data_IF_290621705099
#
_entry.id   IF_290621705099
#
_cell.length_a   1.000
_cell.length_b   1.000
_cell.length_c   1.000
_cell.angle_alpha   90.00
_cell.angle_beta   90.00
_cell.angle_gamma   90.00
#
_symmetry.space_group_name_H-M   'P 1'
#
loop_
_entity.id
_entity.type
_entity.pdbx_description
1 polymer ?
#
# COMPACT_ATOMS: atom_id res chain seq x y z
N UNK A 1 -31.64 -0.96 -20.67
CA UNK A 1 -31.61 -2.09 -19.77
C UNK A 1 -31.36 -1.30 -18.63
N UNK A 2 -32.27 -1.24 -17.67
CA UNK A 2 -32.45 -0.72 -16.07
C UNK A 2 -30.82 -0.80 -15.59
N UNK A 3 -30.67 0.36 -14.74
CA UNK A 3 -28.97 0.85 -13.89
C UNK A 3 -29.15 -0.55 -13.51
N UNK A 4 -28.00 -1.63 -13.15
CA UNK A 4 -27.88 -2.47 -12.08
C UNK A 4 -27.63 -2.03 -10.59
N UNK A 5 -28.52 -1.32 -9.93
CA UNK A 5 -28.30 -0.28 -8.80
C UNK A 5 -27.93 -1.73 -7.59
N UNK A 6 -28.80 -2.77 -7.94
CA UNK A 6 -28.91 -3.87 -7.02
C UNK A 6 -27.41 -4.39 -7.26
N UNK A 7 -26.20 -4.11 -7.72
CA UNK A 7 -24.97 -5.03 -7.71
C UNK A 7 -24.00 -3.27 -7.33
N UNK A 8 -24.49 -2.04 -7.45
CA UNK A 8 -23.87 -1.13 -6.82
C UNK A 8 -22.77 -1.42 -5.81
N UNK A 9 -22.81 -2.59 -4.50
CA UNK A 9 -21.96 -2.63 -3.74
C UNK A 9 -21.54 -3.85 -3.80
N UNK A 10 -21.66 -4.87 -4.97
CA UNK A 10 -21.05 -5.88 -5.64
C UNK A 10 -19.23 -6.06 -5.58
N UNK A 11 -18.58 -6.60 -5.43
CA UNK A 11 -16.95 -7.07 -6.00
C UNK A 11 -17.15 -8.11 -7.09
N UNK A 12 -16.22 -8.15 -8.05
CA UNK A 12 -16.03 -9.11 -9.01
C UNK A 12 -16.36 -10.42 -8.84
N UNK A 13 -15.79 -10.89 -7.06
CA UNK A 13 -15.27 -11.92 -6.50
C UNK A 13 -17.14 -12.44 -6.35
N UNK A 14 -18.17 -11.72 -5.76
CA UNK A 14 -19.25 -11.97 -5.27
C UNK A 14 -20.17 -12.19 -6.14
N UNK A 15 -20.35 -11.48 -8.07
CA UNK A 15 -20.90 -11.84 -9.14
C UNK A 15 -20.53 -13.33 -9.43
N UNK A 16 -18.83 -13.49 -9.36
CA UNK A 16 -18.24 -14.74 -9.66
C UNK A 16 -19.13 -15.63 -9.08
N UNK A 17 -19.48 -15.79 -8.03
CA UNK A 17 -19.90 -16.60 -7.08
C UNK A 17 -21.62 -17.06 -6.88
N UNK A 18 -21.68 -16.18 -7.40
CA UNK A 18 -23.21 -16.20 -7.81
C UNK A 18 -23.17 -17.06 -9.33
N UNK A 19 -22.83 -16.25 -10.39
CA UNK A 19 -22.00 -16.99 -11.42
C UNK A 19 -22.34 -18.78 -11.80
N UNK A 20 -21.36 -18.92 -10.66
CA UNK A 20 -21.02 -20.35 -10.43
C UNK A 20 -21.84 -21.38 -9.79
N UNK A 21 -22.70 -20.61 -8.79
CA UNK A 21 -23.76 -20.95 -8.30
C UNK A 21 -24.82 -21.73 -9.48
N UNK A 22 -25.32 -20.40 -9.97
CA UNK A 22 -26.52 -20.43 -11.09
C UNK A 22 -25.91 -21.62 -12.78
N UNK A 23 -24.64 -22.03 -12.69
CA UNK A 23 -24.14 -22.49 -13.31
C UNK A 23 -24.46 -24.34 -12.78
N UNK A 24 -24.25 -24.36 -11.66
CA UNK A 24 -24.29 -25.63 -11.04
C UNK A 24 -25.51 -25.86 -10.96
N UNK A 25 -26.30 -25.23 -10.50
CA UNK A 25 -28.22 -25.42 -10.74
C UNK A 25 -28.97 -25.85 -11.95
N UNK A 26 -28.28 -24.62 -12.82
CA UNK A 26 -28.74 -25.35 -14.62
C UNK A 26 -27.98 -26.21 -15.15
N UNK A 27 -26.73 -26.67 -14.76
CA UNK A 27 -25.86 -28.36 -14.77
C UNK A 27 -26.88 -29.31 -14.36
N UNK A 28 -27.24 -29.11 -13.19
CA UNK A 28 -28.00 -30.47 -12.42
C UNK A 28 -29.35 -30.30 -12.78
N UNK A 29 -30.28 -29.23 -13.19
CA UNK A 29 -31.54 -29.88 -13.30
C UNK A 29 -31.02 -30.04 -14.96
N UNK A 30 -30.01 -29.98 -15.86
CA UNK A 30 -30.32 -30.39 -17.21
C UNK A 30 -29.78 -32.00 -17.39
N UNK A 31 -29.02 -31.73 -16.36
CA UNK A 31 -28.57 -33.83 -16.18
C UNK A 31 -29.48 -34.47 -15.36
N UNK A 32 -29.96 -34.13 -14.38
CA UNK A 32 -30.99 -35.19 -13.87
C UNK A 32 -32.63 -35.02 -14.68
N UNK A 33 -32.97 -34.48 -15.07
CA UNK A 33 -34.04 -34.03 -16.19
C UNK A 33 -34.19 -33.91 -17.15
N UNK A 34 -33.59 -32.95 -18.01
CA UNK A 34 -33.58 -32.94 -19.10
C UNK A 34 -32.81 -34.17 -20.54
N UNK A 35 -31.41 -33.98 -20.31
CA UNK A 35 -30.43 -35.11 -20.75
C UNK A 35 -30.42 -36.42 -20.11
N UNK A 36 -31.53 -36.71 -18.74
CA UNK A 36 -31.75 -38.34 -18.63
C UNK A 36 -32.87 -38.98 -19.57
N UNK A 37 -31.89 -40.37 -19.99
CA UNK A 37 -32.76 -41.26 -20.81
C UNK A 37 -34.08 -41.63 -20.26
N UNK A 38 -34.43 -41.37 -19.07
CA UNK A 38 -35.81 -41.91 -18.24
C UNK A 38 -36.76 -40.87 -18.01
N UNK A 39 -36.45 -39.46 -18.53
CA UNK A 39 -37.18 -38.41 -18.16
C UNK A 39 -38.51 -38.47 -18.00
N UNK A 40 -38.68 -38.97 -19.42
CA UNK A 40 -40.55 -39.09 -19.79
C UNK A 40 -41.32 -40.39 -18.49
N UNK A 41 -40.16 -41.28 -18.05
CA UNK A 41 -41.03 -42.29 -17.28
C UNK A 41 -40.65 -41.46 -15.91
N UNK A 42 -39.89 -40.65 -15.49
CA UNK A 42 -39.74 -40.05 -14.29
C UNK A 42 -40.70 -38.43 -14.11
N UNK A 43 -41.07 -37.77 -14.75
CA UNK A 43 -41.65 -36.55 -15.03
C UNK A 43 -42.93 -36.35 -15.92
N UNK A 44 -44.08 -35.68 -15.41
CA UNK A 44 -44.55 -35.44 -16.45
C UNK A 44 -44.23 -34.66 -17.61
N UNK A 45 -45.26 -34.74 -18.49
CA UNK A 45 -44.73 -33.28 -19.77
C UNK A 45 -44.29 -32.14 -19.17
N UNK A 46 -44.99 -31.72 -18.40
CA UNK A 46 -45.33 -30.19 -18.19
C UNK A 46 -44.46 -29.86 -17.11
N UNK A 47 -43.70 -30.77 -16.25
CA UNK A 47 -42.68 -30.78 -15.09
C UNK A 47 -41.50 -30.62 -16.52
N UNK A 48 -41.14 -31.32 -17.34
CA UNK A 48 -40.25 -31.20 -18.20
C UNK A 48 -40.29 -29.55 -18.78
N UNK A 49 -41.25 -29.64 -19.09
CA UNK A 49 -40.98 -28.29 -19.85
C UNK A 49 -41.44 -26.97 -19.18
N UNK A 50 -41.18 -27.11 -18.11
CA UNK A 50 -41.43 -26.20 -16.99
C UNK A 50 -40.14 -25.87 -16.40
N UNK A 51 -39.05 -27.28 -16.76
CA UNK A 51 -37.48 -26.88 -16.10
C UNK A 51 -37.04 -26.88 -17.21
N UNK A 52 -37.10 -27.36 -18.31
CA UNK A 52 -36.72 -26.15 -19.47
C UNK A 52 -36.58 -25.16 -19.91
N UNK A 53 -37.92 -24.61 -19.64
CA UNK A 53 -37.66 -23.15 -18.97
C UNK A 53 -36.90 -22.28 -18.16
N UNK A 54 -37.04 -23.14 -17.02
CA UNK A 54 -36.25 -22.75 -16.04
C UNK A 54 -34.55 -22.77 -16.05
N UNK A 55 -34.15 -23.84 -17.03
CA UNK A 55 -33.22 -24.01 -17.55
C UNK A 55 -32.62 -22.90 -18.58
N UNK A 56 -33.50 -22.14 -19.38
CA UNK A 56 -33.34 -21.19 -20.78
C UNK A 56 -32.86 -19.98 -19.80
N UNK A 57 -34.20 -19.57 -18.45
CA UNK A 57 -34.03 -18.26 -17.65
C UNK A 57 -32.65 -18.24 -16.68
N UNK A 58 -32.04 -19.56 -15.92
CA UNK A 58 -30.99 -19.48 -15.24
C UNK A 58 -29.82 -19.25 -16.32
N UNK A 59 -29.44 -20.14 -17.36
CA UNK A 59 -28.52 -19.68 -18.50
C UNK A 59 -28.30 -18.06 -18.87
N UNK A 60 -29.83 -17.32 -19.20
CA UNK A 60 -30.18 -15.89 -19.19
C UNK A 60 -29.55 -15.25 -18.33
N UNK A 61 -29.94 -15.34 -17.02
CA UNK A 61 -29.24 -14.89 -15.83
C UNK A 61 -27.43 -15.04 -15.78
N UNK A 62 -27.16 -16.25 -15.83
CA UNK A 62 -26.00 -16.81 -15.69
C UNK A 62 -24.82 -15.31 -16.55
N UNK A 63 -25.43 -15.58 -17.76
CA UNK A 63 -24.87 -14.15 -18.81
C UNK A 63 -25.02 -12.77 -18.53
N UNK A 64 -26.20 -12.48 -17.82
CA UNK A 64 -26.01 -11.09 -17.23
C UNK A 64 -24.84 -11.16 -16.00
N UNK A 65 -24.65 -12.33 -15.17
CA UNK A 65 -23.68 -12.55 -14.08
C UNK A 65 -21.96 -12.24 -14.51
N UNK A 66 -22.25 -12.85 -16.04
CA UNK A 66 -20.74 -12.71 -16.27
C UNK A 66 -20.53 -11.63 -16.85
N UNK A 67 -21.68 -10.23 -17.41
CA UNK A 67 -21.33 -9.25 -18.01
C UNK A 67 -20.32 -8.37 -16.76
N UNK A 68 -21.66 -8.85 -15.50
CA UNK A 68 -21.40 -7.52 -14.45
C UNK A 68 -20.22 -8.13 -13.32
N UNK A 69 -19.37 -9.31 -13.84
CA UNK A 69 -18.05 -9.94 -13.19
C UNK A 69 -17.18 -9.22 -13.66
N UNK A 70 -17.39 -9.18 -15.27
CA UNK A 70 -16.18 -8.62 -16.20
C UNK A 70 -16.04 -7.33 -16.29
N UNK A 71 -17.58 -6.30 -16.04
CA UNK A 71 -17.12 -4.53 -15.70
C UNK A 71 -16.88 -4.35 -14.51
N UNK A 72 -16.95 -5.55 -12.82
CA UNK A 72 -16.50 -5.16 -11.88
C UNK A 72 -15.17 -5.62 -12.11
N UNK A 73 -14.68 -6.85 -12.33
CA UNK A 73 -13.24 -6.67 -13.01
C UNK A 73 -12.58 -5.42 -12.78
N UNK A 74 -12.99 -4.81 -14.32
CA UNK A 74 -12.32 -4.03 -15.23
C UNK A 74 -12.06 -2.80 -14.21
N UNK A 75 -13.10 -2.26 -13.26
CA UNK A 75 -12.91 -1.27 -12.25
C UNK A 75 -12.13 -1.73 -11.63
N UNK A 76 -12.11 -2.88 -11.06
CA UNK A 76 -11.54 -2.90 -9.80
C UNK A 76 -9.88 -2.98 -10.34
N UNK A 77 -9.64 -3.71 -11.53
CA UNK A 77 -8.27 -3.21 -11.74
C UNK A 77 -7.98 -1.99 -11.95
N UNK A 78 -9.00 -1.24 -12.46
CA UNK A 78 -8.48 0.42 -12.94
C UNK A 78 -7.83 0.84 -11.32
N UNK A 79 -8.60 0.52 -10.90
CA UNK A 79 -8.67 1.38 -9.02
C UNK A 79 -7.00 0.87 -8.68
N UNK A 80 -6.79 -0.33 -8.91
CA UNK A 80 -5.63 -0.90 -7.88
C UNK A 80 -4.55 -0.17 -9.18
N UNK A 81 -4.76 -0.01 -10.22
CA UNK A 81 -3.43 0.84 -11.06
C UNK A 81 -3.30 1.72 -10.80
N UNK A 82 -4.58 2.51 -10.44
CA UNK A 82 -4.57 4.03 -10.14
C UNK A 82 -3.86 4.42 -8.61
N UNK A 83 -4.31 3.33 -7.41
CA UNK A 83 -3.65 3.18 -6.06
C UNK A 83 -2.06 2.95 -6.48
N UNK A 84 -1.43 2.06 -7.66
CA UNK A 84 -0.12 2.01 -7.40
C UNK A 84 0.58 3.35 -8.41
N UNK A 85 -0.12 3.69 -8.94
CA UNK A 85 0.40 4.79 -9.67
C UNK A 85 0.43 5.98 -8.29
N UNK A 86 -0.07 6.22 -7.63
CA UNK A 86 -0.14 7.19 -6.19
C UNK A 86 0.71 6.91 -5.77
N UNK A 87 0.98 5.31 -4.88
CA UNK A 87 2.08 4.93 -4.28
C UNK A 87 3.18 5.11 -4.49
N UNK A 88 3.11 4.95 -6.77
CA UNK A 88 5.14 5.20 -7.07
C UNK A 88 5.07 6.98 -6.82
N UNK A 89 4.01 7.79 -7.04
CA UNK A 89 3.82 9.23 -6.86
C UNK A 89 4.87 9.03 -5.21
N UNK A 90 3.80 8.86 -4.78
CA UNK A 90 4.19 9.25 -3.01
C UNK A 90 5.18 8.93 -2.43
N UNK A 91 6.44 7.20 -2.76
CA UNK A 91 7.47 6.80 -2.96
C UNK A 91 8.40 7.87 -3.51
N UNK A 92 8.20 8.40 -4.50
CA UNK A 92 9.25 9.17 -5.33
C UNK A 92 9.77 10.68 -4.40
N UNK A 93 8.57 11.17 -4.31
CA UNK A 93 8.53 12.61 -3.30
C UNK A 93 8.50 12.51 -2.24
N UNK A 94 8.68 11.16 -1.42
CA UNK A 94 9.24 10.75 -0.12
C UNK A 94 10.65 10.73 0.03
N UNK A 95 11.26 10.18 -0.87
CA UNK A 95 12.69 10.34 -1.23
C UNK A 95 13.55 11.29 -1.71
N UNK A 96 12.74 12.44 -2.46
CA UNK A 96 12.93 14.03 -2.63
C UNK A 96 13.19 14.26 -1.84
N UNK A 97 12.00 14.17 -0.53
CA UNK A 97 12.25 15.38 1.00
C UNK A 97 13.51 14.42 1.66
N UNK A 98 13.67 13.43 1.95
CA UNK A 98 14.45 13.20 2.78
C UNK A 98 16.15 13.35 1.96
N UNK A 99 16.49 13.01 0.57
CA UNK A 99 17.48 13.12 -0.13
C UNK A 99 17.81 15.13 -0.36
N UNK A 100 17.12 15.97 -0.06
CA UNK A 100 16.88 17.23 -0.26
C UNK A 100 17.70 17.65 1.76
N UNK A 101 17.57 16.74 2.36
CA UNK A 101 18.38 17.08 3.69
C UNK A 101 19.44 17.02 3.92
N UNK A 102 19.73 15.50 2.84
CA UNK A 102 21.08 14.75 3.00
C UNK A 102 21.10 13.81 1.99
N UNK A 103 21.76 13.79 0.63
CA UNK A 103 21.91 12.94 -0.29
C UNK A 103 22.91 11.76 -0.19
N UNK A 104 24.12 11.76 1.28
CA UNK A 104 24.30 11.01 1.05
C UNK A 104 24.16 9.51 1.83
N UNK A 105 23.69 8.40 1.34
CA UNK A 105 23.23 7.49 1.66
C UNK A 105 23.69 6.35 2.60
N UNK A 106 25.24 6.85 3.10
CA UNK A 106 26.20 6.14 3.94
C UNK A 106 25.65 7.02 5.56
N UNK A 107 24.78 8.09 5.05
CA UNK A 107 24.92 8.45 6.74
C UNK A 107 23.54 9.13 7.32
N UNK A 108 23.07 9.19 8.11
CA UNK A 108 21.63 9.55 8.62
C UNK A 108 21.75 11.19 9.15
N UNK A 109 20.75 12.18 8.99
CA UNK A 109 21.63 13.01 9.80
C UNK A 109 20.72 13.48 10.85
N UNK A 110 20.75 14.44 11.29
CA UNK A 110 20.29 14.76 12.91
C UNK A 110 18.90 15.18 11.90
N UNK A 111 18.48 16.44 10.94
CA UNK A 111 17.64 16.64 10.51
C UNK A 111 16.71 15.90 9.23
N UNK A 112 17.06 14.84 9.03
CA UNK A 112 16.43 13.13 8.49
C UNK A 112 15.94 12.25 9.74
N UNK A 113 16.67 12.26 11.02
CA UNK A 113 16.13 11.85 12.04
C UNK A 113 14.67 12.21 12.81
N UNK A 114 15.24 14.02 12.91
CA UNK A 114 13.74 14.66 13.51
C UNK A 114 12.72 14.68 12.87
N UNK A 115 13.05 14.96 11.74
CA UNK A 115 11.94 14.83 11.02
C UNK A 115 11.15 13.38 10.31
N UNK A 116 11.82 12.33 10.76
CA UNK A 116 11.12 10.85 10.15
C UNK A 116 10.22 10.94 11.78
N UNK A 117 11.12 11.13 12.80
CA UNK A 117 10.27 11.30 13.90
C UNK A 117 9.24 12.30 14.28
N UNK A 118 9.11 13.26 13.80
CA UNK A 118 8.28 14.35 13.52
C UNK A 118 6.68 13.86 12.85
N UNK A 119 7.63 12.98 11.71
CA UNK A 119 6.36 12.72 10.92
C UNK A 119 5.47 11.57 11.02
N UNK A 120 6.09 10.65 11.46
CA UNK A 120 5.75 9.60 12.20
C UNK A 120 4.61 10.07 13.76
N UNK A 121 4.90 11.34 14.59
CA UNK A 121 3.95 11.95 15.72
C UNK A 121 2.97 12.38 15.26
N UNK A 122 3.04 13.15 13.66
CA UNK A 122 2.37 14.26 12.83
C UNK A 122 0.92 12.93 12.33
N UNK A 123 1.91 11.76 12.02
CA UNK A 123 0.69 10.73 11.19
C UNK A 123 -0.34 10.02 12.02
N UNK A 124 0.31 10.24 13.67
CA UNK A 124 -0.48 9.40 14.70
C UNK A 124 -0.23 7.79 14.59
N UNK A 125 0.68 7.28 13.84
CA UNK A 125 0.54 6.07 12.61
C UNK A 125 1.10 4.43 13.74
N UNK A 126 1.16 3.45 13.17
CA UNK A 126 1.22 2.52 13.74
C UNK A 126 2.66 2.30 13.85
N UNK A 127 3.37 3.62 12.92
CA UNK A 127 4.89 3.62 12.61
C UNK A 127 5.97 4.68 13.62
N UNK A 128 5.55 4.54 14.94
CA UNK A 128 6.53 5.28 16.09
C UNK A 128 7.16 4.10 16.17
N UNK A 129 8.76 4.76 15.46
CA UNK A 129 9.63 4.45 15.85
C UNK A 129 10.12 4.09 17.31
N UNK A 130 10.00 2.54 17.62
CA UNK A 130 10.46 2.25 18.74
C UNK A 130 12.22 2.49 19.01
N UNK A 131 12.47 2.77 20.62
CA UNK A 131 13.85 3.50 20.79
C UNK A 131 15.06 2.86 20.52
N UNK A 132 15.22 1.54 20.27
CA UNK A 132 16.37 0.54 19.23
C UNK A 132 16.69 0.89 18.26
N UNK A 133 15.31 0.85 17.34
CA UNK A 133 15.14 1.64 15.51
C UNK A 133 16.07 2.99 15.65
N UNK A 134 15.77 3.95 16.75
CA UNK A 134 16.14 4.49 16.29
C UNK A 134 17.89 5.21 16.95
N UNK A 135 18.45 3.92 17.50
CA UNK A 135 19.80 3.79 18.22
C UNK A 135 20.71 3.20 17.40
N UNK A 136 21.44 4.24 16.81
CA UNK A 136 23.10 3.47 15.46
C UNK A 136 23.29 2.42 16.24
N UNK A 137 23.72 2.84 17.98
CA UNK A 137 24.63 1.52 18.02
C UNK A 137 23.70 0.43 18.94
N UNK A 138 22.46 0.38 18.64
CA UNK A 138 21.70 -0.80 19.10
C UNK A 138 22.42 -2.35 18.64
N UNK A 139 22.57 -2.88 19.88
CA UNK A 139 23.21 -4.10 20.03
C UNK A 139 24.80 -4.02 19.40
N UNK A 140 25.86 -3.07 19.80
CA UNK A 140 26.78 -3.03 19.06
C UNK A 140 28.02 -4.11 19.88
N UNK A 141 27.18 -3.83 20.67
CA UNK A 141 27.90 -5.34 21.28
C UNK A 141 27.44 -6.98 21.22
N UNK A 142 26.94 -7.07 20.84
CA UNK A 142 26.02 -8.56 20.57
C UNK A 142 25.73 -8.44 18.81
N UNK A 143 26.55 -8.41 18.00
CA UNK A 143 26.76 -8.73 16.64
C UNK A 143 27.63 -9.62 16.27
N UNK A 144 26.93 -10.39 14.87
CA UNK A 144 28.32 -11.17 14.26
C UNK A 144 28.68 -10.57 12.72
N UNK A 145 28.68 -9.68 12.63
CA UNK A 145 28.87 -8.71 11.23
C UNK A 145 30.58 -8.17 11.22
N UNK A 146 30.86 -8.32 10.11
CA UNK A 146 32.60 -7.91 10.31
C UNK A 146 33.04 -7.03 10.94
N UNK A 147 32.58 -5.96 11.35
CA UNK A 147 32.64 -4.80 12.06
C UNK A 147 31.42 -3.87 12.60
N UNK A 148 31.61 -3.14 13.59
CA UNK A 148 30.43 -1.99 13.83
C UNK A 148 30.18 -1.01 13.15
N UNK A 149 30.79 -0.43 11.89
CA UNK A 149 31.13 0.47 11.38
C UNK A 149 30.00 -0.57 10.49
N UNK A 150 29.85 -1.60 9.92
CA UNK A 150 28.93 -2.35 8.93
C UNK A 150 27.48 -2.82 9.44
N UNK A 151 27.55 -2.75 11.15
CA UNK A 151 26.31 -2.58 11.39
C UNK A 151 26.11 -1.55 11.51
N UNK A 152 26.58 -0.18 11.90
CA UNK A 152 25.92 0.72 12.06
C UNK A 152 25.38 1.43 10.19
N UNK A 153 26.53 1.17 9.48
CA UNK A 153 25.82 1.44 7.89
C UNK A 153 24.43 0.50 7.64
N UNK A 154 23.94 -0.87 8.57
CA UNK A 154 22.77 -1.58 8.05
C UNK A 154 21.55 -0.63 8.83
N UNK A 155 22.01 -0.04 10.14
CA UNK A 155 21.27 0.76 10.65
C UNK A 155 20.63 1.88 10.32
N UNK A 156 21.78 2.46 9.74
CA UNK A 156 21.56 3.69 8.47
C UNK A 156 20.68 3.41 7.96
N UNK A 157 20.53 2.43 6.96
CA UNK A 157 19.92 1.71 5.46
C UNK A 157 18.40 1.82 6.11
N UNK A 158 18.32 0.72 7.34
CA UNK A 158 17.06 0.83 7.62
C UNK A 158 16.32 2.11 8.21
N UNK A 159 17.26 3.22 9.29
CA UNK A 159 16.22 4.54 9.43
C UNK A 159 15.80 5.39 8.78
N UNK A 160 16.81 5.31 7.53
CA UNK A 160 16.03 5.77 5.54
C UNK A 160 14.83 5.32 5.11
N UNK A 161 14.72 3.20 5.60
CA UNK A 161 13.84 2.59 5.29
C UNK A 161 12.27 3.31 6.02
N UNK A 162 12.54 3.23 6.77
CA UNK A 162 11.45 3.54 7.91
C UNK A 162 11.24 5.33 7.87
N UNK A 163 12.18 5.67 7.34
CA UNK A 163 12.08 7.40 7.30
C UNK A 163 10.91 7.80 5.87
N UNK A 164 11.84 6.90 5.07
CA UNK A 164 10.77 6.88 4.07
C UNK A 164 9.23 6.48 4.28
N UNK A 165 9.44 4.98 4.56
CA UNK A 165 7.66 4.80 4.86
C UNK A 165 6.30 5.80 6.01
N UNK A 166 7.15 6.51 6.59
CA UNK A 166 6.80 7.91 7.49
C UNK A 166 6.37 9.07 7.01
N UNK A 167 7.13 9.48 5.54
CA UNK A 167 7.41 9.96 4.68
C UNK A 167 5.75 9.90 3.81
N UNK A 168 6.12 8.77 3.06
CA UNK A 168 4.93 8.26 2.33
C UNK A 168 3.63 7.99 2.88
N UNK A 169 3.45 7.82 3.65
CA UNK A 169 2.20 7.70 4.31
C UNK A 169 1.58 8.99 5.04
N UNK A 170 2.51 10.20 5.39
CA UNK A 170 2.17 11.59 5.16
C UNK A 170 1.54 11.69 4.02
N UNK A 171 2.26 11.58 3.28
CA UNK A 171 1.64 11.60 1.34
C UNK A 171 0.21 10.77 1.20
N UNK A 172 0.59 9.67 1.55
CA UNK A 172 -0.53 9.05 1.16
C UNK A 172 -2.58 9.54 1.70
N UNK A 173 -1.87 10.45 3.02
CA UNK A 173 -3.04 11.19 3.27
C UNK A 173 -3.52 11.88 2.57
N UNK A 174 -3.07 13.05 1.44
CA UNK A 174 -3.21 13.68 0.48
C UNK A 174 -4.25 13.01 -0.57
N UNK A 175 -4.67 11.85 -0.27
CA UNK A 175 -5.65 11.10 -1.22
C UNK A 175 -6.78 10.75 -0.71
N UNK A 176 -8.15 10.74 -1.49
CA UNK A 176 -8.83 9.80 -0.95
C UNK A 176 -9.75 9.28 -1.71
N UNK A 177 -10.35 8.65 -1.67
CA UNK A 177 -11.30 7.79 -2.94
C UNK A 177 -12.80 7.96 -2.33
N UNK A 178 -13.11 8.62 -3.92
CA UNK A 178 -14.26 9.40 -3.83
C UNK A 178 -15.40 8.47 -4.33
N UNK A 179 -16.64 7.77 -3.86
CA UNK A 179 -17.16 7.50 -3.83
C UNK A 179 -18.28 7.60 -5.37
N UNK A 180 -18.43 9.37 -5.62
CA UNK A 180 -18.93 9.96 -6.45
C UNK A 180 -18.20 9.67 -7.92
N UNK A 181 -16.98 9.71 -7.89
CA UNK A 181 -16.28 9.73 -8.93
C UNK A 181 -15.80 8.63 -9.93
N UNK A 182 -15.54 7.50 -8.29
CA UNK A 182 -15.41 6.11 -8.45
C UNK A 182 -13.79 5.91 -8.91
N UNK A 183 -12.97 7.00 -8.30
CA UNK A 183 -11.61 7.19 -8.61
C UNK A 183 -11.01 7.96 -7.24
N UNK A 184 -9.46 7.72 -7.32
CA UNK A 184 -8.91 8.45 -6.31
C UNK A 184 -8.52 9.89 -6.70
N UNK A 185 -9.12 10.47 -5.56
CA UNK A 185 -8.79 11.58 -5.51
C UNK A 185 -7.73 12.32 -5.13
N UNK A 186 -7.40 13.29 -5.08
CA UNK A 186 -6.47 14.32 -4.23
C UNK A 186 -6.98 15.39 -3.34
N UNK A 187 -7.27 14.96 -2.27
CA UNK A 187 -7.70 16.21 -1.95
C UNK A 187 -6.99 17.16 -1.26
N UNK A 188 -5.63 17.06 -1.36
CA UNK A 188 -4.41 18.16 -1.31
C UNK A 188 -3.51 17.53 -2.54
N UNK A 189 -3.21 18.86 -3.44
CA UNK A 189 -2.34 18.78 -4.56
C UNK A 189 -1.19 18.27 -4.05
N UNK A 190 -0.32 17.03 -4.53
CA UNK A 190 0.73 16.84 -3.84
C UNK A 190 2.30 17.42 -3.45
N UNK A 191 2.24 18.80 -3.97
CA UNK A 191 3.25 20.06 -4.09
C UNK A 191 3.21 20.39 -2.78
N UNK A 192 1.50 20.52 -2.14
CA UNK A 192 0.92 21.18 -1.19
C UNK A 192 1.11 20.35 0.45
N UNK A 193 1.27 19.13 0.30
CA UNK A 193 0.98 17.79 0.97
C UNK A 193 3.05 17.71 1.27
N UNK A 194 4.01 18.24 0.38
CA UNK A 194 5.10 18.42 0.59
C UNK A 194 5.77 19.59 1.16
N UNK A 195 5.39 20.54 0.66
CA UNK A 195 5.51 21.77 1.42
C UNK A 195 5.32 21.60 3.01
N UNK A 196 4.06 21.12 3.10
CA UNK A 196 3.50 20.82 4.69
C UNK A 196 4.42 19.92 5.56
N UNK A 197 4.92 18.76 4.97
CA UNK A 197 5.93 17.91 5.31
C UNK A 197 6.99 18.74 6.03
N UNK A 198 7.85 19.68 4.80
CA UNK A 198 8.95 20.01 4.98
C UNK A 198 9.02 21.13 6.33
N UNK A 199 7.47 21.99 5.95
CA UNK A 199 7.06 22.60 7.42
C UNK A 199 7.28 22.35 8.66
N UNK A 200 7.02 20.58 8.75
CA UNK A 200 7.14 20.14 9.97
C UNK A 200 8.39 20.21 10.35
N UNK A 201 9.42 20.81 9.96
CA UNK A 201 10.71 20.81 10.63
C UNK A 201 11.16 22.35 11.24
N UNK A 202 9.70 22.89 11.01
CA UNK A 202 10.11 24.50 11.40
C UNK A 202 9.16 24.12 13.00
N UNK A 203 7.90 23.20 13.54
CA UNK A 203 7.24 22.73 14.25
C UNK A 203 7.90 23.13 15.57
N UNK A 204 7.12 23.35 16.60
CA UNK A 204 7.36 23.25 17.81
C UNK A 204 7.63 21.53 18.31
N UNK A 205 6.79 20.34 17.63
CA UNK A 205 7.07 19.14 17.63
C UNK A 205 8.71 18.88 17.34
N UNK A 206 9.00 19.09 16.07
CA UNK A 206 10.46 18.79 15.64
C UNK A 206 11.44 19.34 16.72
N UNK A 207 11.39 20.32 17.36
CA UNK A 207 12.32 20.71 18.25
C UNK A 207 12.30 20.23 19.55
N UNK A 208 10.98 19.86 20.17
CA UNK A 208 10.85 18.80 21.43
C UNK A 208 11.21 17.47 20.69
N UNK A 209 11.09 16.83 19.56
CA UNK A 209 11.82 15.72 19.26
C UNK A 209 13.49 15.82 19.21
N UNK A 210 13.94 17.10 18.35
CA UNK A 210 15.74 17.20 18.97
C UNK A 210 15.87 16.73 20.18
N UNK A 211 15.13 17.82 21.13
CA UNK A 211 15.64 17.59 22.95
C UNK A 211 15.41 16.17 23.49
N UNK A 212 14.24 15.36 23.25
CA UNK A 212 14.03 14.73 23.75
C UNK A 212 15.30 13.20 23.13
N UNK A 213 14.90 13.54 22.01
CA UNK A 213 15.93 12.32 21.41
C UNK A 213 17.87 12.49 21.09
N UNK A 214 18.40 13.72 22.07
CA UNK A 214 19.26 14.40 21.76
C UNK A 214 20.60 13.30 22.26
N UNK A 215 20.48 11.88 23.57
CA UNK A 215 20.98 11.31 23.63
C UNK A 215 21.39 10.11 22.15
N UNK A 216 20.53 9.81 21.29
CA UNK A 216 20.86 9.29 20.30
C UNK A 216 20.97 9.73 19.17
N UNK A 217 20.94 11.14 19.05
CA UNK A 217 21.37 12.55 17.64
C UNK A 217 22.84 12.44 17.99
N UNK A 218 23.55 12.67 19.26
CA UNK A 218 25.00 12.91 19.21
C UNK A 218 25.69 11.11 18.44
N UNK A 219 25.29 10.36 19.25
CA UNK A 219 26.13 8.96 18.56
C UNK A 219 26.27 8.58 16.92
N UNK A 220 24.83 9.51 16.75
CA UNK A 220 24.70 9.33 14.90
C UNK A 220 25.41 10.22 14.20
N UNK A 221 25.29 11.46 14.90
CA UNK A 221 26.48 13.01 14.44
C UNK A 221 28.26 12.27 14.53
N UNK A 222 28.49 11.81 15.40
CA UNK A 222 29.79 10.82 15.91
C UNK A 222 29.70 10.58 14.97
N UNK A 223 28.95 9.08 14.37
CA UNK A 223 29.26 8.46 13.17
C UNK A 223 29.00 8.92 11.80
N UNK A 224 28.17 10.05 11.55
CA UNK A 224 28.42 10.63 10.02
C UNK A 224 29.13 10.98 10.20
N UNK A 225 30.20 12.11 11.23
CA UNK A 225 31.34 12.59 11.15
C UNK A 225 32.67 11.89 10.81
N UNK A 226 32.39 10.62 11.71
CA UNK A 226 33.48 9.32 11.22
C UNK A 226 33.62 8.85 9.23
N UNK A 227 32.65 8.95 8.72
CA UNK A 227 32.06 8.65 7.31
C UNK A 227 32.63 9.29 6.58
N UNK A 228 32.74 10.58 7.08
CA UNK A 228 32.92 12.00 5.87
C UNK A 228 34.24 12.17 5.93
N UNK A 229 34.57 11.54 7.28
CA UNK A 229 36.54 11.76 7.56
C UNK A 229 37.00 10.50 6.56
N UNK A 230 36.51 9.89 6.43
CA UNK A 230 36.84 8.78 5.81
C UNK A 230 36.57 9.25 4.04
N UNK A 231 35.43 9.35 3.44
CA UNK A 231 35.31 10.01 2.03
C UNK A 231 36.28 10.94 2.24
N UNK A 232 36.90 12.12 2.93
CA UNK A 232 37.62 13.26 2.22
C UNK A 232 39.13 12.37 2.58
N UNK A 233 39.33 11.55 3.20
CA UNK A 233 40.79 11.20 3.55
C UNK A 233 41.12 10.53 1.95
N UNK A 234 39.92 9.56 1.58
CA UNK A 234 39.69 8.93 0.35
C UNK A 234 40.63 10.12 -0.92
N UNK A 235 39.88 11.11 -1.10
CA UNK A 235 39.97 12.02 -1.73
C UNK A 235 41.05 13.07 -2.19
N UNK A 236 42.07 13.15 -0.49
CA UNK A 236 43.08 13.46 -0.53
C UNK A 236 44.20 12.95 -1.44
N UNK A 237 43.69 11.01 -0.99
CA UNK A 237 45.28 10.22 -1.47
C UNK A 237 45.15 10.21 -3.00
N UNK A 238 43.88 10.37 -3.61
CA UNK A 238 43.94 10.03 -4.76
C UNK A 238 44.20 11.13 -6.16
N UNK A 239 45.12 12.43 -5.43
CA UNK A 239 45.49 13.15 -6.32
C UNK A 239 47.05 13.17 -6.61
#
# INVERSE_FOLDING_TARGET
MSDMEFTKYWTSERARKKQTALTKLSNGLRKEVLDNPLANELFEREEIEAIEVAVQALSQVKRKFAHIKEKKARREKRMDEELTAIKAICKKHAAQILDSLNPNHETFTKEQFCLWVTASNYTRMRLVPELWELDINHNIDNHHLDSDHTLRQRHVGSMRDKALEALEECLDRAWTFSVKEDAWVASVPIKEAVETIQALTKSSEYSNVEKRYAHLIEPLEAFNREVEAVQRRKNIKSV
#
